data_IF_840690217317
#
_entry.id   IF_840690217317
#
_cell.length_a   1.000
_cell.length_b   1.000
_cell.length_c   1.000
_cell.angle_alpha   90.00
_cell.angle_beta   90.00
_cell.angle_gamma   90.00
#
_symmetry.space_group_name_H-M   'P 1'
#
loop_
_entity.id
_entity.type
_entity.pdbx_description
1 polymer ?
#
# COMPACT_ATOMS: atom_id res chain seq x y z
N UNK A 1 16.66 16.22 24.43
CA UNK A 1 15.32 16.21 23.50
C UNK A 1 14.57 15.44 22.74
N UNK A 2 14.06 15.20 23.59
CA UNK A 2 12.83 13.60 23.14
C UNK A 2 11.98 13.89 21.70
N UNK A 3 12.78 13.40 20.84
CA UNK A 3 12.18 13.94 19.24
C UNK A 3 10.65 13.03 19.48
N UNK A 4 9.32 13.77 19.38
CA UNK A 4 8.43 13.24 19.20
C UNK A 4 8.38 12.27 18.38
N UNK A 5 7.60 11.10 19.05
CA UNK A 5 6.86 10.07 18.29
C UNK A 5 6.11 10.34 17.92
N UNK A 6 5.66 10.37 16.57
CA UNK A 6 5.01 10.00 16.05
C UNK A 6 3.51 9.04 16.31
N UNK A 7 2.54 9.14 17.50
CA UNK A 7 1.82 7.90 17.30
C UNK A 7 0.65 8.26 16.88
N UNK A 8 -0.03 6.85 16.24
CA UNK A 8 -1.19 7.28 15.66
C UNK A 8 -2.58 7.53 15.82
N UNK A 9 -2.62 8.01 16.97
CA UNK A 9 -3.30 8.33 17.98
C UNK A 9 -4.61 7.25 18.51
N UNK A 10 -4.05 5.78 17.97
CA UNK A 10 -5.21 4.96 18.28
C UNK A 10 -4.53 3.69 18.99
N UNK A 11 -5.55 3.05 19.84
CA UNK A 11 -5.36 2.04 21.04
C UNK A 11 -4.90 1.04 20.24
N UNK A 12 -3.75 0.49 20.49
CA UNK A 12 -3.76 -1.01 19.83
C UNK A 12 -2.92 -1.20 18.51
N UNK A 13 -2.83 0.15 17.38
CA UNK A 13 -2.27 0.06 16.15
C UNK A 13 -0.27 0.70 16.29
N UNK A 14 -0.27 -0.17 16.57
CA UNK A 14 1.46 0.28 16.33
C UNK A 14 1.60 0.94 14.89
N UNK A 15 3.01 1.74 15.43
CA UNK A 15 3.01 2.65 14.09
C UNK A 15 4.56 1.79 13.02
N UNK A 16 3.96 1.64 11.74
CA UNK A 16 4.71 0.66 10.73
C UNK A 16 5.40 1.71 10.27
N UNK A 17 6.87 1.41 10.53
CA UNK A 17 8.33 2.07 9.99
C UNK A 17 8.61 2.33 8.38
N UNK A 18 7.90 1.26 7.75
CA UNK A 18 8.06 0.85 6.57
C UNK A 18 6.72 0.95 5.94
N UNK A 19 5.59 1.71 5.77
CA UNK A 19 4.59 1.39 5.32
C UNK A 19 4.24 0.97 3.84
N UNK A 20 5.33 1.44 3.15
CA UNK A 20 4.90 1.50 1.58
C UNK A 20 5.92 0.11 1.14
N UNK A 21 6.95 -0.93 1.84
CA UNK A 21 7.18 -1.79 1.55
C UNK A 21 6.06 -3.15 2.38
N UNK A 22 5.81 -2.82 3.29
CA UNK A 22 4.96 -3.47 4.14
C UNK A 22 3.38 -4.02 3.04
N UNK A 23 2.91 -2.61 2.52
CA UNK A 23 2.02 -2.54 1.73
C UNK A 23 2.53 -3.53 0.17
N UNK A 24 3.67 -3.04 -0.49
CA UNK A 24 4.03 -3.73 -1.62
C UNK A 24 4.39 -5.59 -1.33
N UNK A 25 4.17 -6.05 -0.33
CA UNK A 25 4.15 -7.50 0.17
C UNK A 25 2.45 -7.82 -0.10
N UNK A 26 1.78 -6.96 0.80
CA UNK A 26 0.58 -7.59 1.15
C UNK A 26 -0.34 -7.61 -0.39
N UNK A 27 -0.20 -6.56 -0.82
CA UNK A 27 -0.65 -6.73 -2.53
C UNK A 27 -0.43 -7.82 -3.33
N UNK A 28 1.55 -8.08 -3.20
CA UNK A 28 1.41 -8.72 -3.95
C UNK A 28 1.09 -10.51 -3.96
N UNK A 29 1.28 -10.89 -2.42
CA UNK A 29 -0.09 -12.00 -1.51
C UNK A 29 -1.21 -11.90 -1.94
N UNK A 30 -2.08 -10.65 -2.11
CA UNK A 30 -2.92 -11.00 -2.61
C UNK A 30 -3.32 -11.15 -3.86
N UNK A 31 -2.73 -10.77 -5.05
CA UNK A 31 -2.56 -11.30 -6.34
C UNK A 31 -2.18 -12.36 -6.24
N UNK A 32 -1.27 -13.31 -5.96
CA UNK A 32 -0.90 -14.32 -5.17
C UNK A 32 -1.96 -15.49 -5.47
N UNK A 33 -3.00 -15.01 -4.49
CA UNK A 33 -4.18 -15.41 -4.02
C UNK A 33 -5.16 -15.78 -4.99
N UNK A 34 -5.08 -14.39 -5.38
CA UNK A 34 -6.11 -14.20 -6.62
C UNK A 34 -6.10 -15.01 -7.93
N UNK A 35 -4.63 -15.46 -8.36
CA UNK A 35 -4.65 -16.11 -9.30
C UNK A 35 -4.94 -17.60 -9.37
N UNK A 36 -4.88 -18.14 -8.11
CA UNK A 36 -5.74 -19.80 -7.79
C UNK A 36 -7.31 -19.69 -8.05
N UNK A 37 -7.96 -18.35 -8.11
CA UNK A 37 -9.74 -18.04 -7.97
C UNK A 37 -9.60 -17.88 -9.86
N UNK A 38 -11.05 -19.14 -10.60
CA UNK A 38 -11.30 -19.17 -11.97
C UNK A 38 -11.63 -17.37 -12.57
N UNK A 39 -10.48 -17.17 -13.55
CA UNK A 39 -10.62 -15.90 -14.01
C UNK A 39 -11.85 -15.00 -14.50
N UNK A 40 -13.37 -15.90 -14.33
CA UNK A 40 -14.42 -15.73 -14.35
C UNK A 40 -15.17 -15.33 -13.46
N UNK A 41 -14.77 -15.60 -12.00
CA UNK A 41 -15.29 -14.96 -10.77
C UNK A 41 -15.39 -13.32 -10.74
N UNK A 42 -16.53 -13.08 -10.72
CA UNK A 42 -16.78 -11.80 -10.36
C UNK A 42 -15.97 -10.95 -9.13
N UNK A 43 -15.46 -11.55 -8.13
CA UNK A 43 -14.74 -11.30 -7.36
C UNK A 43 -13.61 -11.21 -7.78
N UNK A 44 -12.55 -11.58 -8.33
CA UNK A 44 -11.59 -11.52 -8.65
C UNK A 44 -11.44 -10.35 -9.80
N UNK A 45 -12.39 -10.21 -10.49
CA UNK A 45 -12.07 -8.97 -11.31
C UNK A 45 -12.40 -7.86 -10.73
N UNK A 46 -13.11 -7.48 -9.89
CA UNK A 46 -13.24 -6.22 -9.09
C UNK A 46 -12.08 -6.48 -7.84
N UNK A 47 -11.23 -7.22 -7.68
CA UNK A 47 -10.64 -7.42 -6.50
C UNK A 47 -9.22 -7.00 -7.10
N UNK A 48 -8.98 -7.30 -8.24
CA UNK A 48 -7.69 -7.32 -9.12
C UNK A 48 -7.86 -5.59 -9.55
N UNK A 49 -8.80 -5.04 -10.08
CA UNK A 49 -8.91 -3.50 -10.39
C UNK A 49 -9.07 -3.04 -9.32
N UNK A 50 -9.38 -2.69 -7.83
CA UNK A 50 -9.17 -2.40 -6.64
C UNK A 50 -7.56 -2.46 -6.66
N UNK A 51 -7.15 -3.69 -6.43
CA UNK A 51 -5.64 -3.99 -6.23
C UNK A 51 -4.55 -2.97 -6.82
N UNK A 52 -4.97 -3.33 -8.08
CA UNK A 52 -3.85 -2.20 -9.23
C UNK A 52 -4.27 -0.75 -8.97
N UNK A 53 -5.62 -0.39 -8.69
CA UNK A 53 -5.88 1.30 -8.60
C UNK A 53 -5.50 1.82 -7.34
N UNK A 54 -5.05 1.12 -6.40
CA UNK A 54 -4.54 1.43 -5.00
C UNK A 54 -2.89 0.97 -5.22
N UNK A 55 -2.80 -0.19 -5.90
CA UNK A 55 -0.95 -0.19 -5.98
C UNK A 55 -0.65 1.42 -6.81
N UNK A 56 -1.10 1.48 -8.13
CA UNK A 56 -0.79 2.94 -8.79
C UNK A 56 -0.80 4.14 -8.27
N UNK A 57 -1.77 4.36 -7.34
CA UNK A 57 -2.22 5.74 -6.22
C UNK A 57 -0.52 5.66 -5.21
N UNK A 58 0.03 4.58 -4.50
CA UNK A 58 0.33 4.58 -3.39
C UNK A 58 2.05 4.76 -4.81
N UNK A 59 1.98 4.34 -5.80
CA UNK A 59 3.19 4.71 -6.84
C UNK A 59 3.33 6.01 -7.33
N UNK A 60 2.46 6.05 -7.41
CA UNK A 60 1.75 7.90 -7.60
C UNK A 60 2.56 8.77 -6.67
N UNK A 61 1.59 8.63 -5.86
CA UNK A 61 2.36 9.72 -4.21
C UNK A 61 3.57 9.67 -3.93
N UNK A 62 4.55 8.28 -4.16
CA UNK A 62 5.68 8.35 -3.56
C UNK A 62 6.31 8.96 -4.75
N UNK A 63 6.41 8.60 -5.97
CA UNK A 63 7.17 9.52 -6.88
C UNK A 63 6.74 11.32 -7.07
N UNK A 64 5.58 11.68 -6.82
CA UNK A 64 5.45 12.84 -6.41
C UNK A 64 6.25 13.66 -4.99
N UNK A 65 5.41 12.52 -3.98
CA UNK A 65 7.08 13.12 -2.77
C UNK A 65 8.55 12.96 -2.97
N UNK A 66 8.94 12.19 -4.21
CA UNK A 66 10.49 12.05 -4.25
C UNK A 66 11.09 13.89 -5.03
N UNK A 67 9.87 13.89 -6.04
CA UNK A 67 10.36 14.39 -6.99
C UNK A 67 10.09 16.34 -6.34
N UNK A 68 9.18 16.04 -5.15
CA UNK A 68 9.71 17.55 -4.56
C UNK A 68 10.38 17.71 -3.52
N UNK A 69 10.97 16.72 -3.05
CA UNK A 69 12.18 16.53 -2.26
C UNK A 69 13.27 16.56 -2.98
N UNK A 70 13.69 16.09 -4.54
CA UNK A 70 14.30 16.65 -4.86
C UNK A 70 14.80 18.07 -5.22
N UNK A 71 13.59 18.45 -6.04
CA UNK A 71 13.66 20.14 -6.93
C UNK A 71 13.34 20.77 -5.63
N UNK A 72 13.79 20.98 -4.73
CA UNK A 72 13.46 21.56 -3.71
C UNK A 72 14.57 21.59 -2.58
#
# INVERSE_FOLDING_TARGET
>A
MAGVLKTTGLVGLAMCENPHERLRILYAKILEVLEQIPKNAAYRKYTEEITMRNWFLICRVFVQIISKMVFL
#
